data_IF_367997276422
#
_entry.id   IF_367997276422
#
_cell.length_a   1.000
_cell.length_b   1.000
_cell.length_c   1.000
_cell.angle_alpha   90.00
_cell.angle_beta   90.00
_cell.angle_gamma   90.00
#
_symmetry.space_group_name_H-M   'P 1'
#
loop_
_entity.id
_entity.type
_entity.pdbx_description
1 polymer ?
#
# COMPACT_ATOMS: atom_id res chain seq x y z
N UNK A 1 -9.07 12.80 6.23
CA UNK A 1 -7.75 12.81 6.20
C UNK A 1 -7.26 12.18 7.04
N UNK A 2 -7.17 12.28 8.34
CA UNK A 2 -6.60 11.79 9.89
C UNK A 2 -7.15 10.16 9.71
N UNK A 3 -8.24 9.75 8.92
CA UNK A 3 -9.15 9.05 8.56
C UNK A 3 -8.55 7.39 7.81
N UNK A 4 -7.80 8.03 7.12
CA UNK A 4 -7.14 7.00 6.02
C UNK A 4 -6.11 6.37 6.79
N UNK A 5 -4.92 7.34 7.36
CA UNK A 5 -3.92 6.42 8.31
C UNK A 5 -4.06 5.96 9.97
N UNK A 6 -5.95 5.92 9.99
CA UNK A 6 -6.32 5.54 11.24
C UNK A 6 -6.43 4.22 10.54
N UNK A 7 -7.57 4.03 9.52
CA UNK A 7 -7.27 2.57 8.78
C UNK A 7 -6.87 1.95 8.77
N UNK A 8 -5.69 2.17 8.30
CA UNK A 8 -4.45 1.47 8.22
C UNK A 8 -3.61 0.93 9.38
N UNK A 9 -4.28 1.82 10.86
CA UNK A 9 -3.96 1.05 12.07
C UNK A 9 -4.87 -0.23 12.03
N UNK A 10 -5.76 -0.17 11.83
CA UNK A 10 -6.91 -1.10 12.28
C UNK A 10 -6.81 -2.13 11.42
N UNK A 11 -5.92 -2.36 10.39
CA UNK A 11 -6.01 -3.54 9.60
C UNK A 11 -4.55 -4.51 10.10
N UNK A 12 -5.36 -6.04 10.17
CA UNK A 12 -4.88 -7.16 11.11
C UNK A 12 -4.60 -8.05 9.81
N UNK A 13 -3.21 -8.10 9.57
CA UNK A 13 -2.31 -9.04 8.79
C UNK A 13 -1.39 -10.30 9.18
N UNK A 14 -1.33 -10.99 8.80
CA UNK A 14 -0.43 -12.24 8.71
C UNK A 14 0.77 -11.28 9.29
N UNK A 15 2.07 -11.54 10.04
CA UNK A 15 2.62 -11.10 10.67
C UNK A 15 4.33 -11.43 9.58
N UNK A 16 4.08 -12.43 8.86
CA UNK A 16 4.80 -12.67 7.82
C UNK A 16 5.02 -11.82 6.54
N UNK A 17 3.49 -11.90 6.51
CA UNK A 17 3.71 -10.28 5.49
C UNK A 17 3.69 -8.59 5.40
N UNK A 18 3.09 -8.36 6.84
CA UNK A 18 4.11 -7.49 7.45
C UNK A 18 5.57 -7.43 7.39
N UNK A 19 6.29 -8.03 8.04
CA UNK A 19 7.33 -8.51 7.73
C UNK A 19 8.50 -8.56 6.65
N UNK A 20 8.13 -8.72 5.66
CA UNK A 20 8.04 -8.78 4.47
C UNK A 20 8.44 -7.32 3.54
N UNK A 21 6.88 -6.94 3.86
CA UNK A 21 6.58 -5.57 3.45
C UNK A 21 7.49 -4.48 3.99
N UNK A 22 7.68 -4.44 5.37
CA UNK A 22 8.87 -3.59 5.97
C UNK A 22 10.60 -3.40 5.41
N UNK A 23 10.84 -4.85 4.89
CA UNK A 23 12.00 -4.73 3.90
C UNK A 23 11.84 -4.45 2.92
N UNK A 24 10.84 -4.24 2.09
CA UNK A 24 11.02 -3.99 0.69
C UNK A 24 10.43 -1.75 0.66
N UNK A 25 9.89 -1.89 1.95
CA UNK A 25 10.05 -0.16 1.98
C UNK A 25 10.91 0.65 1.37
N UNK A 26 12.04 0.62 1.70
CA UNK A 26 13.52 1.11 1.89
C UNK A 26 13.40 0.98 0.33
N UNK A 27 13.21 -0.08 -0.84
CA UNK A 27 13.71 -0.30 -1.93
C UNK A 27 12.63 0.27 -2.97
N UNK A 28 11.56 1.51 -2.29
CA UNK A 28 10.07 1.54 -3.40
C UNK A 28 10.53 2.77 -3.75
N UNK A 29 10.40 2.49 -5.20
CA UNK A 29 10.53 3.70 -6.43
C UNK A 29 8.89 4.22 -6.66
N UNK A 30 8.31 5.13 -6.42
CA UNK A 30 7.37 5.31 -6.70
C UNK A 30 6.20 5.30 -8.38
N UNK A 31 7.74 6.03 -8.85
CA UNK A 31 7.29 6.31 -10.22
C UNK A 31 7.70 4.64 -11.08
N UNK A 32 8.22 3.63 -10.39
CA UNK A 32 8.02 2.57 -11.23
C UNK A 32 7.28 1.22 -10.95
N UNK A 33 7.08 1.41 -9.38
CA UNK A 33 6.20 0.34 -8.67
C UNK A 33 4.79 0.78 -8.63
N UNK A 34 4.23 2.27 -8.58
CA UNK A 34 3.01 2.42 -8.00
C UNK A 34 2.18 1.98 -9.20
N UNK A 35 3.18 2.49 -10.72
CA UNK A 35 2.21 2.36 -11.75
C UNK A 35 1.68 0.58 -12.44
N UNK A 36 2.62 -0.31 -11.42
CA UNK A 36 2.11 -1.55 -11.60
C UNK A 36 0.97 -1.87 -10.67
N UNK A 37 0.40 -1.20 -9.81
CA UNK A 37 -0.48 -1.05 -9.64
C UNK A 37 -1.99 -0.39 -9.56
N UNK A 38 -1.99 0.65 -10.02
CA UNK A 38 -2.55 1.60 -10.31
C UNK A 38 -3.06 1.80 -11.82
N UNK A 39 -1.72 0.92 -13.17
CA UNK A 39 -2.00 1.33 -14.28
C UNK A 39 -1.04 2.58 -15.15
N UNK A 40 -1.47 2.47 -16.43
CA UNK A 40 -0.23 3.18 -17.13
C UNK A 40 -1.17 4.49 -16.68
N UNK A 41 -0.50 5.73 -16.77
CA UNK A 41 -0.99 7.08 -16.69
C UNK A 41 -0.38 7.88 -15.44
N UNK A 42 -1.08 9.34 -15.32
CA UNK A 42 -0.02 10.07 -14.19
C UNK A 42 -0.73 9.39 -12.85
N UNK A 43 0.11 9.54 -12.30
CA UNK A 43 0.48 8.79 -10.89
C UNK A 43 -0.39 9.68 -10.02
N UNK A 44 -1.05 9.56 -9.18
CA UNK A 44 -2.51 10.28 -8.65
C UNK A 44 -1.18 10.52 -6.98
N UNK A 45 -2.23 11.64 -6.38
CA UNK A 45 -1.48 12.11 -4.61
C UNK A 45 -1.38 10.62 -4.27
N UNK A 46 -0.67 10.79 -3.06
CA UNK A 46 -0.58 9.70 -2.26
C UNK A 46 -1.50 9.19 -1.68
N UNK A 47 -2.37 10.48 -1.28
CA UNK A 47 -4.20 9.71 -0.70
C UNK A 47 -4.55 9.29 -1.70
N UNK A 48 -5.38 9.59 -2.79
CA UNK A 48 -6.09 9.04 -3.85
C UNK A 48 -5.31 7.26 -4.06
N UNK A 49 -3.55 7.61 -4.28
CA UNK A 49 -3.21 6.15 -4.24
C UNK A 49 -3.50 5.65 -3.45
N UNK A 50 -3.24 5.66 -1.94
CA UNK A 50 -3.51 4.91 -1.15
C UNK A 50 -5.14 4.17 -0.67
N UNK A 51 -6.11 4.89 -1.13
CA UNK A 51 -7.43 4.78 -1.24
C UNK A 51 -7.56 3.75 -1.82
N UNK A 52 -6.95 3.85 -3.16
CA UNK A 52 -7.10 2.54 -4.57
C UNK A 52 -5.75 1.22 -3.61
N UNK A 53 -4.76 1.53 -3.42
CA UNK A 53 -3.63 0.65 -2.56
C UNK A 53 -5.19 -0.13 -1.72
N UNK A 54 -5.55 0.35 -0.65
CA UNK A 54 -6.34 -0.54 0.37
C UNK A 54 -7.43 -1.08 -0.16
N UNK A 55 -8.31 -0.96 -1.68
CA UNK A 55 -9.31 -1.85 -2.03
C UNK A 55 -8.05 -2.99 -2.57
N UNK A 56 -7.43 -2.89 -3.65
CA UNK A 56 -6.48 -4.02 -3.71
C UNK A 56 -5.83 -5.00 -2.80
N UNK A 57 -5.23 -4.48 -1.73
CA UNK A 57 -4.76 -5.03 -0.65
C UNK A 57 -6.41 -5.92 0.04
N UNK A 58 -7.44 -5.36 -0.06
CA UNK A 58 -8.51 -5.61 0.89
C UNK A 58 -9.15 -7.08 0.07
N UNK A 59 -8.98 -7.11 -1.27
CA UNK A 59 -9.31 -8.03 -2.19
C UNK A 59 -8.20 -9.41 -2.46
N UNK A 60 -6.85 -8.71 -2.28
CA UNK A 60 -6.17 -9.96 -1.96
C UNK A 60 -6.24 -10.52 -0.62
N UNK A 61 -6.56 -9.65 0.44
CA UNK A 61 -7.06 -10.67 1.91
C UNK A 61 -8.12 -11.49 1.58
N UNK A 62 -8.81 -11.26 1.26
CA UNK A 62 -9.54 -11.90 0.70
C UNK A 62 -9.90 -12.97 0.12
N UNK A 63 -9.20 -12.92 -1.06
CA UNK A 63 -8.45 -14.38 -1.79
C UNK A 63 -7.54 -15.33 -0.87
N UNK A 64 -6.82 -14.42 0.10
CA UNK A 64 -5.78 -15.16 0.95
C UNK A 64 -6.83 -15.88 2.07
N UNK A 65 -7.89 -15.70 2.53
CA UNK A 65 -8.65 -16.09 3.58
C UNK A 65 -9.39 -17.55 2.43
N UNK A 66 -9.98 -17.16 1.33
CA UNK A 66 -10.73 -18.22 0.58
C UNK A 66 -9.89 -19.54 0.15
N UNK A 67 -7.92 -18.80 -0.13
CA UNK A 67 -7.25 -19.96 -0.86
C UNK A 67 -7.56 -20.20 -2.07
N UNK A 68 -7.93 -18.80 -2.55
CA UNK A 68 -8.57 -18.82 -4.41
C UNK A 68 -6.96 -18.92 -4.90
N UNK A 69 -7.32 -19.64 -6.19
CA UNK A 69 -6.04 -20.30 -6.91
C UNK A 69 -5.43 -19.09 -7.26
N UNK A 70 -6.17 -17.99 -7.44
CA UNK A 70 -5.04 -16.96 -8.32
C UNK A 70 -4.51 -15.85 -7.51
N UNK A 71 -4.89 -16.23 -5.99
CA UNK A 71 -3.90 -15.63 -5.35
C UNK A 71 -2.47 -15.55 -4.95
N UNK A 72 -1.98 -14.55 -4.74
CA UNK A 72 -0.23 -14.33 -5.17
C UNK A 72 0.29 -13.49 -3.64
N UNK A 73 0.84 -14.05 -2.70
CA UNK A 73 1.71 -13.56 -1.59
C UNK A 73 2.65 -12.77 -2.15
N UNK A 74 3.44 -12.84 -2.81
CA UNK A 74 4.38 -12.23 -3.93
C UNK A 74 3.82 -10.40 -3.91
N UNK A 75 2.85 -10.60 -4.56
CA UNK A 75 1.75 -9.66 -5.17
C UNK A 75 1.27 -9.19 -3.94
N UNK A 76 0.47 -9.47 -3.01
CA UNK A 76 -0.01 -8.83 -1.50
C UNK A 76 1.55 -8.21 -1.06
N UNK A 77 2.43 -8.64 -0.73
CA UNK A 77 3.44 -7.92 -0.07
C UNK A 77 3.79 -6.34 -0.91
N UNK A 78 4.12 -6.74 -2.38
CA UNK A 78 4.05 -5.90 -3.33
C UNK A 78 2.99 -4.41 -2.59
N UNK A 79 2.23 -4.71 -2.85
CA UNK A 79 0.71 -3.68 -2.58
C UNK A 79 1.39 -3.40 -1.13
N UNK A 80 1.09 -4.04 -0.11
CA UNK A 80 1.81 -3.83 1.20
C UNK A 80 2.82 -2.82 1.40
N UNK A 81 4.05 -2.99 0.73
CA UNK A 81 5.12 -2.13 0.39
C UNK A 81 4.81 -1.09 0.11
N UNK A 82 4.07 -0.84 -1.05
CA UNK A 82 2.88 0.50 -1.90
C UNK A 82 2.39 1.16 -0.74
N UNK A 83 1.86 0.53 0.39
CA UNK A 83 0.69 1.40 0.92
C UNK A 83 1.43 2.06 2.23
N UNK A 84 2.67 1.24 2.54
CA UNK A 84 3.38 1.72 3.92
C UNK A 84 4.49 2.74 3.41
N UNK A 85 4.76 3.12 2.12
CA UNK A 85 5.14 3.57 1.42
C UNK A 85 4.27 5.25 0.98
N UNK A 86 3.34 5.16 0.57
CA UNK A 86 2.82 6.14 0.23
C UNK A 86 1.88 6.97 1.48
N UNK A 87 2.00 6.07 2.46
CA UNK A 87 1.41 6.64 3.91
C UNK A 87 2.60 7.19 4.58
N UNK A 88 3.91 6.71 4.20
CA UNK A 88 4.93 7.82 4.67
C UNK A 88 5.11 9.00 3.67
N UNK A 89 4.85 8.90 2.62
CA UNK A 89 4.70 10.20 1.83
C UNK A 89 3.79 11.51 2.44
N UNK A 90 2.77 10.08 2.51
CA UNK A 90 1.40 11.35 3.11
C UNK A 90 2.08 11.89 4.48
N UNK A 91 2.55 11.07 5.21
CA UNK A 91 2.94 11.99 6.78
C UNK A 91 3.89 13.24 6.42
N UNK A 92 5.12 12.82 5.74
CA UNK A 92 5.92 13.85 5.03
C UNK A 92 5.89 15.26 4.66
N UNK A 93 4.53 14.47 3.80
CA UNK A 93 4.07 15.59 3.21
C UNK A 93 2.99 16.81 4.10
N UNK A 94 2.57 16.03 5.32
CA UNK A 94 1.25 16.72 5.85
C UNK A 94 2.06 17.23 7.22
N UNK A 95 3.58 17.15 7.62
CA UNK A 95 4.59 17.54 8.70
C UNK A 95 5.49 18.57 8.15
N UNK A 96 5.29 18.92 6.75
CA UNK A 96 6.34 20.00 6.15
C UNK A 96 4.93 20.94 6.03
N UNK A 97 5.18 22.34 6.57
CA UNK A 97 4.01 23.30 6.55
C UNK A 97 4.73 24.04 5.33
N UNK A 98 4.06 24.18 3.85
CA UNK A 98 4.38 25.25 3.00
C UNK A 98 4.98 26.74 3.55
N UNK A 99 6.40 26.49 3.78
CA UNK A 99 7.09 27.87 3.73
C UNK A 99 6.41 28.79 3.18
#
# INVERSE_FOLDING_TARGET
MKDILSTLNTLRRPPLLIRAARLGVSEYRRDVHLRRHLGPGQLPRCAAALERLIEIESDLDRARQERAVDYSAARHVDVLIAMMSEARFLRAALEMPAG
#
